data_IF_757398616381
#
_entry.id   IF_757398616381
#
_cell.length_a   1.000
_cell.length_b   1.000
_cell.length_c   1.000
_cell.angle_alpha   90.00
_cell.angle_beta   90.00
_cell.angle_gamma   90.00
#
_symmetry.space_group_name_H-M   'P 1'
#
loop_
_entity.id
_entity.type
_entity.pdbx_description
1 polymer ?
#
# COMPACT_ATOMS: atom_id res chain seq x y z
N UNK A 1 -7.79 -3.84 -21.38
CA UNK A 1 -6.35 -3.43 -21.15
C UNK A 1 -5.74 -3.68 -19.80
N UNK A 2 -4.83 -4.09 -19.88
CA UNK A 2 -3.58 -4.85 -19.26
C UNK A 2 -3.43 -3.47 -18.03
N UNK A 3 -3.95 -3.11 -16.93
CA UNK A 3 -3.68 -2.10 -16.07
C UNK A 3 -1.97 -2.42 -15.57
N UNK A 4 -1.34 -1.25 -16.64
CA UNK A 4 0.17 -1.36 -15.98
C UNK A 4 -0.01 -0.90 -14.92
N UNK A 5 -0.63 -1.07 -13.41
CA UNK A 5 -0.24 -0.48 -12.35
C UNK A 5 0.56 -1.91 -11.76
N UNK A 6 1.30 -1.31 -10.65
CA UNK A 6 2.21 -2.79 -9.61
C UNK A 6 0.77 -3.50 -8.38
N UNK A 7 -0.08 -3.10 -8.27
CA UNK A 7 -1.08 -3.74 -7.86
C UNK A 7 -2.24 -3.44 -8.90
N UNK A 8 -3.20 -4.95 -7.75
CA UNK A 8 -4.80 -5.17 -8.25
C UNK A 8 -5.24 -4.80 -6.68
N UNK A 9 -6.28 -3.81 -7.30
CA UNK A 9 -7.32 -3.62 -6.38
C UNK A 9 -8.22 -5.00 -6.22
N UNK A 10 -8.77 -5.27 -5.21
CA UNK A 10 -9.56 -6.79 -4.29
C UNK A 10 -10.59 -5.97 -4.01
N UNK A 11 -11.82 -6.26 -3.77
CA UNK A 11 -12.87 -5.86 -2.88
C UNK A 11 -13.20 -4.49 -2.78
N UNK A 12 -13.28 -4.16 -1.35
CA UNK A 12 -13.50 -2.79 -0.86
C UNK A 12 -12.24 -2.05 -0.76
N UNK A 13 -11.40 -2.99 0.24
CA UNK A 13 -10.36 -2.41 1.19
C UNK A 13 -9.08 -3.36 1.13
N UNK A 14 -9.19 -3.48 -0.17
CA UNK A 14 -7.54 -4.55 -0.20
C UNK A 14 -6.82 -4.37 -1.38
N UNK A 15 -5.53 -4.07 -1.52
CA UNK A 15 -4.01 -3.76 -2.79
C UNK A 15 -3.67 -5.15 -2.11
N UNK A 16 -3.25 -5.58 -3.51
CA UNK A 16 -2.67 -6.94 -3.78
C UNK A 16 -1.76 -6.67 -4.40
N UNK A 17 0.14 -6.28 -4.05
CA UNK A 17 0.76 -5.96 -4.82
C UNK A 17 1.44 -7.68 -5.71
N UNK A 18 1.70 -6.95 -6.83
CA UNK A 18 1.74 -7.92 -8.28
C UNK A 18 3.27 -7.77 -9.07
N UNK A 19 4.01 -6.95 -8.67
CA UNK A 19 5.19 -6.01 -9.40
C UNK A 19 6.35 -6.55 -9.04
N UNK A 20 7.62 -7.08 -8.80
CA UNK A 20 8.83 -7.08 -7.97
C UNK A 20 9.54 -5.77 -8.08
N UNK A 21 9.63 -5.36 -9.27
CA UNK A 21 10.69 -3.84 -9.71
C UNK A 21 9.81 -2.70 -9.18
N UNK A 22 9.04 -2.75 -8.50
CA UNK A 22 8.48 -1.59 -8.18
C UNK A 22 8.29 -1.62 -6.55
N UNK A 23 8.29 -0.74 -5.71
CA UNK A 23 7.55 -0.65 -3.89
C UNK A 23 6.23 0.04 -4.17
N UNK A 24 5.19 -0.19 -3.85
CA UNK A 24 3.85 0.93 -3.61
C UNK A 24 3.97 1.73 -2.29
N UNK A 25 4.04 2.88 -2.65
CA UNK A 25 3.64 3.73 -1.33
C UNK A 25 1.70 3.89 -1.33
N UNK A 26 1.85 3.71 -0.08
CA UNK A 26 0.21 3.70 0.08
C UNK A 26 -0.19 4.92 1.17
N UNK A 27 -0.72 5.96 0.27
CA UNK A 27 -0.94 7.69 1.20
C UNK A 27 -2.92 6.83 1.31
N UNK A 28 -2.98 7.17 2.32
CA UNK A 28 -4.18 7.50 2.88
C UNK A 28 -4.90 8.62 3.81
N UNK A 29 -5.25 9.55 2.34
CA UNK A 29 -5.35 11.18 3.21
C UNK A 29 -3.88 11.39 3.45
N UNK A 30 -4.01 12.81 3.86
CA UNK A 30 -3.10 13.52 4.02
C UNK A 30 -2.17 13.36 5.76
N UNK A 31 -3.15 13.16 6.74
CA UNK A 31 -3.01 13.37 8.13
C UNK A 31 -2.57 11.94 8.47
N UNK A 32 -2.67 10.89 7.40
CA UNK A 32 -2.34 9.22 8.03
C UNK A 32 -0.63 8.94 7.87
N UNK A 33 -0.17 7.68 8.27
CA UNK A 33 1.20 7.69 8.20
C UNK A 33 1.18 6.38 7.09
N UNK A 34 2.41 7.22 6.15
CA UNK A 34 2.27 7.04 5.00
C UNK A 34 3.03 5.02 4.68
N UNK A 35 2.82 3.94 4.19
CA UNK A 35 3.25 2.94 4.35
C UNK A 35 3.95 2.41 2.79
N UNK A 36 5.21 1.91 3.00
CA UNK A 36 5.72 1.25 1.79
C UNK A 36 5.51 0.05 1.88
N UNK A 37 5.29 -0.77 0.83
CA UNK A 37 4.84 -2.39 0.71
C UNK A 37 6.25 -2.87 -0.62
N UNK A 38 7.16 -3.34 0.31
CA UNK A 38 7.95 -3.70 -0.28
C UNK A 38 8.14 -5.73 -0.77
N UNK A 39 8.90 -5.85 -1.46
CA UNK A 39 8.71 -7.58 -1.80
C UNK A 39 9.26 -8.45 -0.70
N UNK A 40 9.19 -7.79 0.45
CA UNK A 40 9.79 -8.50 1.56
C UNK A 40 8.53 -8.02 2.52
N UNK A 41 7.19 -7.58 2.43
CA UNK A 41 6.34 -6.85 3.79
C UNK A 41 6.42 -5.61 3.24
N UNK A 42 6.23 -5.15 4.81
CA UNK A 42 5.61 -3.56 4.88
C UNK A 42 6.78 -2.47 6.06
N UNK A 43 6.89 -1.55 5.39
CA UNK A 43 7.61 -0.50 6.23
C UNK A 43 7.01 1.06 6.10
N UNK A 44 7.50 1.81 7.32
CA UNK A 44 7.03 3.03 7.32
C UNK A 44 7.87 3.74 6.06
N UNK A 45 6.63 4.72 5.22
CA UNK A 45 7.51 5.53 4.80
C UNK A 45 7.73 6.56 5.25
N UNK A 46 9.20 6.99 5.44
CA UNK A 46 9.72 8.38 5.91
C UNK A 46 9.73 9.44 4.78
N UNK A 47 10.21 8.65 3.54
CA UNK A 47 10.28 10.16 2.49
C UNK A 47 9.60 11.18 1.89
N UNK A 48 10.03 12.17 1.33
CA UNK A 48 9.04 12.96 0.54
C UNK A 48 8.37 12.00 -0.57
N UNK A 49 7.17 12.97 -0.85
CA UNK A 49 6.53 11.98 -1.69
C UNK A 49 7.15 12.78 -3.27
N UNK A 50 7.14 11.77 -4.07
CA UNK A 50 7.63 11.82 -5.80
C UNK A 50 6.56 13.06 -6.06
N UNK A 51 7.02 14.21 -6.74
CA UNK A 51 6.16 15.17 -7.33
C UNK A 51 5.12 14.78 -8.71
N UNK A 52 5.76 13.73 -8.91
CA UNK A 52 4.94 12.98 -9.96
C UNK A 52 5.63 11.73 -10.56
N UNK A 53 4.53 11.19 -11.44
CA UNK A 53 4.91 9.79 -11.93
C UNK A 53 6.35 9.07 -12.39
N UNK A 54 7.07 10.83 -12.88
CA UNK A 54 8.24 9.82 -13.49
C UNK A 54 9.46 9.91 -12.47
N UNK A 55 9.46 11.10 -11.36
CA UNK A 55 9.69 10.73 -10.39
C UNK A 55 9.93 9.56 -9.74
N UNK A 56 8.33 9.21 -9.53
CA UNK A 56 8.44 7.95 -8.75
C UNK A 56 9.22 7.10 -9.45
N UNK A 57 8.57 6.17 -10.36
CA UNK A 57 9.65 5.35 -11.38
C UNK A 57 11.02 5.77 -11.45
N UNK A 58 11.99 6.46 -10.88
CA UNK A 58 13.02 6.85 -11.15
C UNK A 58 13.35 6.56 -9.84
N UNK A 59 12.41 6.53 -8.91
CA UNK A 59 12.47 5.74 -7.31
C UNK A 59 12.24 4.25 -7.05
N UNK A 60 11.71 3.70 -8.42
CA UNK A 60 11.25 2.28 -7.92
C UNK A 60 9.63 2.51 -7.35
N UNK A 61 9.23 3.43 -7.28
CA UNK A 61 8.01 3.79 -6.57
C UNK A 61 6.79 3.92 -7.43
N UNK A 62 5.59 3.15 -7.38
CA UNK A 62 4.41 3.31 -7.65
C UNK A 62 3.48 4.06 -6.11
N UNK A 63 3.14 5.44 -6.73
CA UNK A 63 2.31 6.07 -5.46
C UNK A 63 0.83 4.95 -5.43
N UNK A 64 -0.05 4.62 -4.37
CA UNK A 64 -1.24 4.25 -4.46
C UNK A 64 -2.11 5.22 -3.89
N UNK A 65 -2.92 6.36 -3.94
CA UNK A 65 -2.97 7.07 -3.14
C UNK A 65 -4.97 6.72 -2.84
N UNK A 66 -5.60 5.81 -1.64
CA UNK A 66 -6.19 5.08 -1.85
C UNK A 66 -7.24 6.10 -1.51
N UNK A 67 -7.68 7.04 -1.15
CA UNK A 67 -9.01 8.24 -1.27
C UNK A 67 -9.03 8.72 -2.43
N UNK A 68 -7.79 8.22 -3.82
CA UNK A 68 -8.31 8.91 -4.88
C UNK A 68 -9.66 8.06 -5.73
N UNK A 69 -10.63 9.34 -6.55
CA UNK A 69 -12.09 7.94 -7.20
C UNK A 69 -11.19 6.72 -7.92
N UNK A 70 -10.10 6.83 -8.66
CA UNK A 70 -9.84 5.70 -9.54
C UNK A 70 -9.27 4.36 -8.75
N UNK A 71 -9.09 4.55 -7.19
CA UNK A 71 -8.41 2.99 -6.33
C UNK A 71 -9.76 2.93 -5.55
N UNK A 72 -10.29 3.56 -4.21
CA UNK A 72 -11.38 3.08 -3.62
C UNK A 72 -12.21 4.90 -3.51
N UNK A 73 -11.63 6.02 -3.47
CA UNK A 73 -12.65 6.87 -3.34
C UNK A 73 -12.90 7.32 -1.99
N UNK A 74 -12.11 7.49 -1.45
CA UNK A 74 -12.23 7.43 0.20
C UNK A 74 -11.47 6.77 0.83
N UNK A 75 -11.06 7.73 2.02
CA UNK A 75 -9.81 7.15 3.42
C UNK A 75 -10.52 6.17 3.67
N UNK A 76 -9.52 5.21 4.13
CA UNK A 76 -9.71 4.20 4.63
C UNK A 76 -9.15 3.93 6.31
N UNK A 77 -10.70 3.46 7.31
CA UNK A 77 -10.31 3.08 8.95
C UNK A 77 -9.35 1.63 8.55
N UNK A 78 -9.63 0.88 7.82
CA UNK A 78 -9.09 -0.25 7.56
C UNK A 78 -8.86 -0.78 6.34
N UNK A 79 -7.20 -1.07 5.92
CA UNK A 79 -6.94 -1.83 4.75
C UNK A 79 -6.49 -2.85 4.79
N UNK A 80 -6.34 -3.84 4.00
CA UNK A 80 -5.60 -4.82 3.84
C UNK A 80 -4.31 -4.78 3.00
N UNK A 81 -3.54 -5.37 2.34
CA UNK A 81 -2.52 -5.37 1.67
C UNK A 81 -1.11 -6.67 1.93
N UNK A 82 -1.80 -7.37 0.54
CA UNK A 82 -1.02 -8.07 0.52
C UNK A 82 0.27 -8.28 -0.60
N UNK A 83 1.82 -8.31 0.23
CA UNK A 83 2.47 -7.95 -0.17
C UNK A 83 3.22 -9.14 -0.88
N UNK A 84 4.42 -8.99 -1.95
CA UNK A 84 4.77 -10.06 -2.62
C UNK A 84 5.89 -11.44 -1.84
N UNK A 85 5.70 -11.33 -0.14
CA UNK A 85 6.27 -12.37 0.68
C UNK A 85 5.17 -12.98 0.69
N UNK A 86 3.90 -12.83 0.33
CA UNK A 86 2.63 -14.14 0.44
C UNK A 86 2.05 -13.81 2.32
N UNK A 87 1.97 -12.94 2.68
CA UNK A 87 1.63 -12.13 3.61
C UNK A 87 0.64 -11.27 3.15
N UNK A 88 -0.80 -11.28 3.62
CA UNK A 88 -1.66 -10.43 4.11
C UNK A 88 -1.62 -9.29 5.50
N UNK A 89 -1.24 -7.97 4.87
CA UNK A 89 -1.44 -7.31 6.27
C UNK A 89 -2.46 -6.39 6.26
N UNK A 90 -2.93 -6.40 7.78
CA UNK A 90 -4.03 -5.91 8.30
C UNK A 90 -3.52 -4.27 8.80
N UNK A 91 -3.75 -3.38 7.83
CA UNK A 91 -3.56 -1.92 8.60
C UNK A 91 -4.99 -1.35 9.27
N UNK A 92 -5.05 -0.89 10.07
CA UNK A 92 -5.82 -0.08 10.96
C UNK A 92 -5.32 0.92 11.06
N UNK A 93 -5.91 2.10 10.44
CA UNK A 93 -5.66 3.62 11.11
C UNK A 93 -6.51 4.42 11.92
N UNK A 94 -7.07 3.68 12.46
CA UNK A 94 -7.67 3.73 13.86
C UNK A 94 -6.73 3.64 15.16
N UNK A 95 -5.84 2.95 15.07
CA UNK A 95 -4.73 2.22 15.96
C UNK A 95 -3.41 3.26 16.08
N UNK A 96 -3.17 3.82 14.99
CA UNK A 96 -1.84 4.33 15.03
C UNK A 96 -1.09 5.06 16.14
N UNK A 97 0.12 4.56 16.25
CA UNK A 97 0.94 4.83 17.47
C UNK A 97 1.05 3.55 18.13
N UNK A 98 0.34 2.98 18.36
CA UNK A 98 0.03 1.29 18.41
C UNK A 98 0.74 -0.09 18.26
N UNK A 99 1.30 -0.89 18.48
CA UNK A 99 1.20 -2.61 18.05
C UNK A 99 -0.30 -2.66 17.23
N UNK A 100 -1.13 -2.65 17.37
CA UNK A 100 -2.10 -3.33 16.63
C UNK A 100 -2.65 -1.93 15.30
N UNK A 101 -1.70 -1.09 14.93
CA UNK A 101 -1.31 -0.96 13.71
C UNK A 101 -1.25 -1.32 12.52
N UNK A 102 -0.64 -2.23 12.42
CA UNK A 102 0.11 -3.17 11.58
C UNK A 102 0.01 -4.73 12.16
N UNK A 103 -0.01 -5.33 11.53
CA UNK A 103 -0.53 -6.80 12.14
C UNK A 103 -0.40 -7.41 10.53
N UNK A 104 0.39 -8.64 11.01
CA UNK A 104 -0.26 -9.73 9.92
C UNK A 104 -1.47 -10.40 10.15
N UNK A 105 -2.53 -10.27 8.88
CA UNK A 105 -3.64 -10.87 8.70
C UNK A 105 -3.92 -12.43 8.13
N UNK A 106 -3.06 -12.96 7.74
CA UNK A 106 -3.11 -14.09 7.51
C UNK A 106 -1.84 -14.53 6.44
N UNK A 107 -1.20 -15.23 6.68
CA UNK A 107 0.01 -15.89 6.01
C UNK A 107 -0.21 -17.24 5.44
N UNK A 108 -0.03 -16.98 4.25
CA UNK A 108 -0.69 -18.22 3.05
C UNK A 108 1.13 -18.44 2.86
N UNK A 109 0.80 -20.05 3.25
CA UNK A 109 2.00 -21.17 3.26
C UNK A 109 1.62 -21.68 1.84
N UNK A 110 2.53 -20.74 0.66
CA UNK A 110 2.53 -21.05 -0.79
C UNK A 110 3.82 -22.02 -0.53
#
# INVERSE_FOLDING_TARGET
MSDDRAYIKSGRNTIIHKEKKLDLVIVNGENHPKIQVTANGLIPFKDELPRNRREAKERYLEIVNIGSADIFGEVKRLLFIQSLDGREYKVDYSKIGTKLFVRIHQDSYM
#
